data_IF_238290042026
#
_entry.id   IF_238290042026
#
_cell.length_a   1.000
_cell.length_b   1.000
_cell.length_c   1.000
_cell.angle_alpha   90.00
_cell.angle_beta   90.00
_cell.angle_gamma   90.00
#
_symmetry.space_group_name_H-M   'P 1'
#
loop_
_entity.id
_entity.type
_entity.pdbx_description
1 polymer ?
#
# COMPACT_ATOMS: atom_id res chain seq x y z
N UNK A 1 -25.09 2.44 23.49
CA UNK A 1 -24.31 2.03 22.12
C UNK A 1 -24.25 3.43 21.75
N UNK A 2 -23.56 3.80 20.73
CA UNK A 2 -23.86 5.36 20.08
C UNK A 2 -23.77 5.10 18.97
N UNK A 3 -23.92 6.29 17.68
CA UNK A 3 -24.40 6.25 16.61
C UNK A 3 -23.48 5.56 15.74
N UNK A 4 -23.74 4.73 14.99
CA UNK A 4 -22.40 4.08 14.20
C UNK A 4 -21.04 5.08 13.57
N UNK A 5 -22.30 5.82 12.73
CA UNK A 5 -21.48 6.55 12.23
C UNK A 5 -19.94 7.32 12.45
N UNK A 6 -20.59 8.26 13.43
CA UNK A 6 -19.67 8.68 14.53
C UNK A 6 -18.51 8.28 15.24
N UNK A 7 -18.97 6.53 15.43
CA UNK A 7 -17.48 5.68 16.11
C UNK A 7 -16.74 5.20 14.55
N UNK A 8 -17.23 4.86 14.08
CA UNK A 8 -16.58 4.71 12.70
C UNK A 8 -15.52 5.80 12.07
N UNK A 9 -16.32 6.86 12.47
CA UNK A 9 -15.70 7.78 12.15
C UNK A 9 -14.00 8.32 12.62
N UNK A 10 -14.63 8.19 14.09
CA UNK A 10 -13.24 8.25 14.89
C UNK A 10 -12.12 6.97 14.79
N UNK A 11 -12.34 6.06 14.49
CA UNK A 11 -11.69 4.97 14.10
C UNK A 11 -11.06 5.30 12.80
N UNK A 12 -11.38 5.75 11.75
CA UNK A 12 -10.69 6.31 10.57
C UNK A 12 -9.97 7.66 10.87
N UNK A 13 -10.58 8.28 11.92
CA UNK A 13 -9.50 9.49 11.90
C UNK A 13 -8.34 8.85 12.96
N UNK A 14 -8.54 8.55 13.82
CA UNK A 14 -7.22 7.32 14.53
C UNK A 14 -6.21 6.81 13.89
N UNK A 15 -7.11 5.55 12.42
CA UNK A 15 -6.10 5.27 11.68
C UNK A 15 -4.94 5.54 10.89
N UNK A 16 -5.55 7.48 10.30
CA UNK A 16 -4.90 8.37 9.77
C UNK A 16 -4.26 8.88 10.34
N UNK A 17 -4.16 9.43 11.80
CA UNK A 17 -3.39 9.46 12.98
C UNK A 17 -2.12 8.19 12.45
N UNK A 18 -2.54 7.37 12.86
CA UNK A 18 -1.79 5.95 13.61
C UNK A 18 -0.84 5.47 12.23
N UNK A 19 -0.75 6.44 10.74
CA UNK A 19 -0.16 5.64 9.43
C UNK A 19 1.42 7.02 9.39
N UNK A 20 0.68 8.06 10.13
CA UNK A 20 2.31 9.11 10.32
C UNK A 20 3.24 8.62 10.43
N UNK A 21 4.49 8.84 10.29
CA UNK A 21 6.00 8.63 10.53
C UNK A 21 6.16 9.09 11.99
N UNK A 22 4.86 10.47 12.48
CA UNK A 22 4.86 10.95 13.86
C UNK A 22 4.64 10.44 14.59
N UNK A 23 3.84 9.15 13.99
CA UNK A 23 2.77 8.11 15.32
C UNK A 23 4.21 7.52 16.21
N UNK A 24 3.50 7.14 16.97
CA UNK A 24 4.11 6.43 18.56
C UNK A 24 3.55 5.11 18.73
N UNK A 25 2.42 4.90 18.77
CA UNK A 25 1.11 4.16 18.99
C UNK A 25 1.73 2.69 18.76
N UNK A 26 1.71 1.36 19.64
CA UNK A 26 1.86 0.49 19.13
C UNK A 26 0.82 -0.34 17.94
N UNK A 27 1.13 -1.81 17.35
CA UNK A 27 0.54 -2.36 16.69
C UNK A 27 -1.06 -3.11 17.73
N UNK A 28 -0.39 -3.16 19.50
CA UNK A 28 -1.38 -3.21 20.22
C UNK A 28 -2.29 -1.83 20.74
N UNK A 29 -1.22 -1.01 20.95
CA UNK A 29 -2.15 0.39 20.97
C UNK A 29 -3.48 0.49 19.66
N UNK A 30 -3.25 0.33 18.65
CA UNK A 30 -3.95 0.57 17.40
C UNK A 30 -5.08 -0.79 17.58
N UNK A 31 -4.59 -1.86 18.12
CA UNK A 31 -5.63 -3.12 17.96
C UNK A 31 -6.45 -2.48 18.97
N UNK A 32 -6.42 -2.35 20.50
CA UNK A 32 -6.96 -2.00 21.73
C UNK A 32 -7.77 -0.83 21.59
N UNK A 33 -7.34 0.26 20.57
CA UNK A 33 -8.09 1.31 20.27
C UNK A 33 -10.01 1.35 19.06
N UNK A 34 -9.06 0.29 18.24
CA UNK A 34 -10.49 -0.36 17.28
C UNK A 34 -11.21 -1.11 18.14
N UNK A 35 -10.35 -2.01 19.13
CA UNK A 35 -11.67 -2.82 20.00
C UNK A 35 -12.60 -1.95 21.03
N UNK A 36 -11.84 -1.24 21.27
CA UNK A 36 -12.86 -0.22 22.29
C UNK A 36 -14.13 0.48 21.80
N UNK A 37 -13.43 1.26 20.89
CA UNK A 37 -14.57 1.96 19.93
C UNK A 37 -15.51 0.82 19.19
N UNK A 38 -15.43 0.10 18.38
CA UNK A 38 -15.85 -0.90 18.37
C UNK A 38 -16.78 -1.56 18.73
N UNK A 39 -16.70 -1.64 20.16
CA UNK A 39 -17.98 -2.10 20.79
C UNK A 39 -18.64 -0.80 21.38
N UNK A 40 -18.45 0.11 21.15
CA UNK A 40 -19.43 1.44 21.69
C UNK A 40 -20.20 1.07 20.06
N UNK A 41 -19.80 1.65 19.49
CA UNK A 41 -20.81 1.65 18.18
C UNK A 41 -21.88 0.45 18.07
N UNK A 42 -23.30 1.34 17.64
CA UNK A 42 -24.35 0.71 17.36
C UNK A 42 -24.71 -0.58 16.37
N UNK A 43 -25.37 -1.26 16.06
CA UNK A 43 -25.46 -2.52 15.31
C UNK A 43 -25.72 -1.61 13.63
N UNK A 44 -26.09 -0.23 13.46
CA UNK A 44 -25.92 0.30 11.96
C UNK A 44 -24.54 0.23 12.02
N UNK A 45 -23.64 0.05 12.51
CA UNK A 45 -22.31 -0.54 11.57
C UNK A 45 -21.98 -1.30 10.56
N UNK A 46 -23.04 -2.57 10.81
CA UNK A 46 -23.00 -3.38 9.96
C UNK A 46 -23.52 -3.06 8.63
N UNK A 47 -23.74 -1.89 8.46
CA UNK A 47 -24.51 -1.42 6.74
C UNK A 47 -23.19 -0.12 6.17
N UNK A 48 -22.65 0.21 7.30
CA UNK A 48 -21.80 1.24 6.55
C UNK A 48 -19.94 0.52 6.11
N UNK A 49 -20.02 0.71 4.69
CA UNK A 49 -18.78 0.03 4.23
C UNK A 49 -17.37 0.35 4.75
N UNK A 50 -17.45 1.16 5.90
CA UNK A 50 -15.83 1.57 6.08
C UNK A 50 -15.74 0.77 7.40
N UNK A 51 -17.20 0.18 7.71
CA UNK A 51 -17.16 -0.83 9.62
C UNK A 51 -16.18 -2.01 8.76
N UNK A 52 -16.70 -2.88 6.94
CA UNK A 52 -16.12 -3.47 6.16
C UNK A 52 -14.32 -3.35 5.96
N UNK A 53 -14.43 -2.23 5.94
CA UNK A 53 -12.71 -2.05 5.72
C UNK A 53 -11.74 -2.57 7.15
N UNK A 54 -12.53 -1.75 8.62
CA UNK A 54 -12.42 -2.14 9.23
C UNK A 54 -11.96 -3.56 10.22
N UNK A 55 -12.93 -4.31 9.66
CA UNK A 55 -13.30 -5.70 9.93
C UNK A 55 -12.09 -6.30 9.24
N UNK A 56 -11.62 -6.13 7.77
CA UNK A 56 -10.78 -6.81 7.35
C UNK A 56 -9.57 -6.35 7.91
N UNK A 57 -9.16 -5.08 8.50
CA UNK A 57 -7.63 -4.61 8.66
C UNK A 57 -7.77 -5.53 10.10
N UNK A 58 -8.73 -4.97 11.03
CA UNK A 58 -8.58 -6.32 12.56
C UNK A 58 -8.15 -7.83 12.23
N UNK A 59 -9.02 -8.13 11.17
CA UNK A 59 -8.64 -9.71 10.51
C UNK A 59 -7.51 -9.84 10.73
N UNK A 60 -6.56 -9.30 9.54
CA UNK A 60 -5.06 -9.36 9.09
C UNK A 60 -4.42 -8.83 10.56
N UNK A 61 -4.64 -7.92 11.64
CA UNK A 61 -3.70 -7.90 12.63
C UNK A 61 -3.52 -8.81 13.77
N UNK A 62 -4.65 -10.01 13.53
CA UNK A 62 -4.96 -10.69 14.28
C UNK A 62 -4.52 -12.49 13.59
N UNK A 63 -4.37 -12.17 12.39
CA UNK A 63 -3.73 -12.94 11.66
C UNK A 63 -1.98 -12.72 11.89
N UNK A 64 -1.64 -11.47 11.81
CA UNK A 64 -0.10 -11.40 12.44
C UNK A 64 0.66 -11.81 13.68
N UNK A 65 -0.35 -11.77 14.31
CA UNK A 65 -0.39 -11.63 15.91
C UNK A 65 -0.41 -13.85 15.76
N UNK A 66 -0.72 -14.68 15.26
CA UNK A 66 -1.60 -15.94 15.94
C UNK A 66 -2.81 -16.08 16.47
N UNK A 67 -2.71 -15.25 16.90
CA UNK A 67 -4.63 -14.83 17.78
C UNK A 67 -5.26 -15.94 16.94
N UNK A 68 -5.95 -17.23 16.18
CA UNK A 68 -6.80 -17.53 15.91
C UNK A 68 -8.65 -17.27 16.53
N UNK A 69 -8.76 -17.26 17.74
CA UNK A 69 -10.28 -17.40 18.29
C UNK A 69 -10.58 -15.59 17.99
N UNK A 70 -9.39 -14.63 18.17
CA UNK A 70 -9.99 -13.45 18.09
C UNK A 70 -9.95 -13.09 15.94
N UNK A 71 -9.04 -13.18 15.41
CA UNK A 71 -9.40 -13.60 13.96
C UNK A 71 -10.99 -13.86 13.93
N UNK A 72 -11.46 -15.13 14.33
CA UNK A 72 -12.30 -15.86 13.80
C UNK A 72 -13.59 -14.84 14.55
N UNK A 73 -13.36 -14.23 15.74
CA UNK A 73 -14.79 -12.87 15.81
C UNK A 73 -14.71 -11.99 15.14
N UNK A 74 -13.55 -11.82 14.54
CA UNK A 74 -13.66 -10.48 13.18
C UNK A 74 -14.16 -10.73 11.77
N UNK A 75 -14.45 -12.31 11.46
CA UNK A 75 -14.87 -13.27 10.45
C UNK A 75 -16.14 -12.93 10.56
N UNK A 76 -16.50 -13.51 12.21
CA UNK A 76 -18.02 -13.69 12.73
C UNK A 76 -18.49 -12.04 12.34
N UNK A 77 -18.14 -11.16 12.69
CA UNK A 77 -18.36 -9.98 12.71
C UNK A 77 -18.64 -9.60 10.83
N UNK A 78 -18.03 -10.21 10.18
CA UNK A 78 -17.90 -9.66 8.40
C UNK A 78 -19.17 -10.27 8.16
N UNK A 79 -19.94 -11.33 8.65
CA UNK A 79 -20.67 -12.40 8.22
C UNK A 79 -22.15 -11.42 8.88
N UNK A 80 -21.84 -10.54 9.38
CA UNK A 80 -23.33 -9.61 10.21
C UNK A 80 -23.29 -8.64 9.24
N UNK A 81 -22.38 -8.28 8.35
CA UNK A 81 -22.47 -6.98 7.65
C UNK A 81 -23.14 -7.37 6.08
N UNK A 82 -23.68 -6.40 5.91
CA UNK A 82 -24.30 -6.34 4.73
C UNK A 82 -23.63 -6.63 2.92
N UNK A 83 -22.99 -6.44 3.90
CA UNK A 83 -21.56 -6.52 1.97
C UNK A 83 -21.38 -8.43 2.29
N UNK A 84 -22.16 -9.20 2.94
CA UNK A 84 -21.51 -10.73 2.95
C UNK A 84 -22.54 -11.28 1.69
N UNK A 85 -23.80 -10.64 1.27
CA UNK A 85 -24.23 -11.06 0.32
C UNK A 85 -24.14 -10.28 -0.93
N UNK A 86 -22.36 -9.57 -1.33
CA UNK A 86 -21.73 -9.31 -2.50
C UNK A 86 -21.09 -10.57 -2.99
N UNK A 87 -21.15 -11.57 -2.69
CA UNK A 87 -20.60 -13.07 -2.47
C UNK A 87 -21.11 -14.20 -2.09
N UNK A 88 -21.61 -15.56 -3.17
CA UNK A 88 -22.09 -16.68 -3.06
C UNK A 88 -21.15 -17.17 -1.51
N UNK A 89 -21.78 -18.19 -1.00
CA UNK A 89 -21.34 -18.66 0.04
C UNK A 89 -19.86 -19.58 0.10
N UNK A 90 -19.66 -20.11 -0.74
CA UNK A 90 -18.50 -20.78 -1.47
C UNK A 90 -17.64 -20.14 -0.99
N UNK A 91 -17.30 -19.01 -1.73
CA UNK A 91 -16.01 -17.91 -2.04
C UNK A 91 -15.69 -17.14 -0.58
N UNK A 92 -16.66 -17.02 0.37
CA UNK A 92 -17.28 -16.47 1.95
C UNK A 92 -16.14 -17.47 2.28
N UNK A 93 -16.34 -18.95 2.09
CA UNK A 93 -15.66 -20.15 2.95
C UNK A 93 -14.29 -20.16 2.27
N UNK A 94 -14.04 -19.88 1.09
CA UNK A 94 -13.07 -19.93 0.59
C UNK A 94 -11.98 -18.72 1.52
N UNK A 95 -12.30 -17.69 1.66
CA UNK A 95 -11.62 -16.65 2.30
C UNK A 95 -11.21 -16.84 3.82
N UNK A 96 -12.74 -17.69 4.68
CA UNK A 96 -12.07 -17.79 5.64
C UNK A 96 -11.08 -19.21 5.84
N UNK A 97 -11.25 -20.11 5.08
CA UNK A 97 -10.24 -21.02 4.80
C UNK A 97 -8.78 -20.09 4.78
N UNK A 98 -8.30 -19.34 3.77
CA UNK A 98 -7.53 -18.58 3.54
C UNK A 98 -7.04 -17.72 4.53
N UNK A 99 -7.58 -17.24 5.32
CA UNK A 99 -7.55 -16.84 6.56
C UNK A 99 -7.10 -17.55 7.91
N UNK A 100 -7.49 -18.27 8.46
CA UNK A 100 -7.54 -19.35 8.89
C UNK A 100 -5.55 -19.96 8.55
N UNK A 101 -5.69 -20.95 7.80
CA UNK A 101 -4.39 -20.82 7.07
C UNK A 101 -3.30 -19.71 6.94
N UNK A 102 -3.58 -18.84 6.74
CA UNK A 102 -2.60 -17.46 7.11
C UNK A 102 -2.07 -17.61 8.43
N UNK A 103 -3.31 -17.56 9.44
CA UNK A 103 -3.19 -17.38 10.79
C UNK A 103 -2.67 -19.43 11.95
N UNK A 104 -2.20 -19.96 10.17
CA UNK A 104 -1.67 -20.91 11.29
C UNK A 104 -2.50 -22.36 11.47
N UNK A 105 -3.99 -22.36 11.54
CA UNK A 105 -5.09 -23.37 11.72
C UNK A 105 -5.49 -24.12 10.30
N UNK A 106 -4.45 -25.12 10.27
CA UNK A 106 -4.78 -26.20 9.24
C UNK A 106 -6.17 -26.70 9.52
N UNK A 107 -6.04 -26.81 10.57
CA UNK A 107 -7.53 -28.00 10.56
C UNK A 107 -8.88 -27.29 10.61
N UNK A 108 -9.01 -25.75 10.75
CA UNK A 108 -10.12 -24.87 10.35
C UNK A 108 -10.05 -24.78 9.18
N UNK A 109 -8.57 -24.49 8.44
CA UNK A 109 -8.43 -24.08 7.19
C UNK A 109 -8.84 -25.07 6.12
N UNK A 110 -8.75 -26.05 6.21
CA UNK A 110 -9.27 -27.42 5.85
C UNK A 110 -10.83 -27.38 5.53
N UNK A 111 -11.54 -27.34 6.95
CA UNK A 111 -12.52 -27.72 7.18
C UNK A 111 -13.60 -26.48 6.05
N UNK A 112 -12.98 -25.38 6.21
CA UNK A 112 -13.72 -23.86 5.54
C UNK A 112 -13.54 -24.13 4.01
N UNK A 113 -12.46 -24.95 3.76
CA UNK A 113 -11.59 -25.00 2.33
C UNK A 113 -12.93 -26.28 1.41
N UNK A 114 -13.09 -27.70 2.51
CA UNK A 114 -13.61 -28.32 2.25
C UNK A 114 -15.13 -27.75 1.68
N UNK A 115 -15.51 -27.22 3.12
CA UNK A 115 -17.32 -26.23 2.70
C UNK A 115 -17.33 -25.49 1.22
N UNK A 116 -16.44 -25.13 0.70
CA UNK A 116 -15.93 -24.16 -0.53
C UNK A 116 -15.95 -25.37 -1.52
N UNK A 117 -15.24 -25.97 -1.64
CA UNK A 117 -14.64 -27.35 -2.56
C UNK A 117 -16.31 -28.16 -2.96
N UNK A 118 -16.95 -28.03 -1.63
CA UNK A 118 -18.32 -28.91 -2.04
C UNK A 118 -19.02 -28.39 -2.80
N UNK A 119 -18.87 -26.96 -2.67
CA UNK A 119 -19.93 -26.00 -3.79
C UNK A 119 -19.45 -25.79 -5.42
N UNK A 120 -18.39 -25.12 -5.36
CA UNK A 120 -17.68 -24.68 -6.37
C UNK A 120 -16.06 -25.67 -6.27
N UNK A 121 -15.63 -26.57 -6.75
CA UNK A 121 -14.24 -27.44 -6.69
C UNK A 121 -13.37 -26.89 -7.48
N UNK A 122 -13.77 -25.90 -8.77
CA UNK A 122 -12.89 -25.44 -9.61
C UNK A 122 -12.18 -24.19 -9.02
N UNK A 123 -12.81 -23.77 -7.92
CA UNK A 123 -13.05 -22.27 -7.49
C UNK A 123 -11.45 -21.95 -6.85
N UNK A 124 -10.95 -23.16 -5.67
CA UNK A 124 -10.07 -22.99 -5.08
C UNK A 124 -8.96 -23.00 -5.89
N UNK A 125 -8.50 -23.70 -6.81
CA UNK A 125 -7.50 -23.47 -7.49
C UNK A 125 -7.30 -22.57 -8.72
N UNK A 126 -8.19 -21.59 -8.76
CA UNK A 126 -8.28 -20.31 -9.32
C UNK A 126 -7.40 -18.91 -8.39
N UNK A 127 -7.27 -19.36 -7.10
CA UNK A 127 -6.83 -18.42 -6.12
C UNK A 127 -5.12 -18.54 -5.84
N UNK A 128 -4.84 -18.20 -4.14
CA UNK A 128 -3.98 -18.03 -4.35
C UNK A 128 -2.80 -19.32 -4.03
N UNK A 129 -1.64 -19.20 -4.22
CA UNK A 129 -0.54 -20.27 -4.55
C UNK A 129 -0.93 -21.55 -3.40
N UNK A 130 -0.25 -20.48 -2.22
CA UNK A 130 -0.27 -21.68 -0.89
C UNK A 130 -1.41 -22.23 -0.33
N UNK A 131 -2.91 -21.85 -0.93
CA UNK A 131 -3.51 -21.96 -0.35
C UNK A 131 -4.19 -23.69 -1.36
N UNK A 132 -4.16 -23.45 -2.59
CA UNK A 132 -4.86 -24.57 -3.34
C UNK A 132 -3.40 -25.63 -3.26
N UNK A 133 -2.07 -25.67 -3.04
CA UNK A 133 -0.99 -25.66 -2.20
C UNK A 133 -1.72 -26.81 -1.46
N UNK A 134 -1.78 -26.38 -0.30
CA UNK A 134 -2.08 -26.61 1.18
C UNK A 134 -3.06 -27.81 0.99
N UNK A 135 -4.81 -27.33 0.25
CA UNK A 135 -5.26 -28.54 0.03
C UNK A 135 -5.66 -29.35 -0.78
N UNK A 136 -4.35 -29.09 -1.91
CA UNK A 136 -4.47 -30.09 -2.84
C UNK A 136 -3.72 -31.64 -2.48
N UNK A 137 -2.91 -31.36 -1.03
CA UNK A 137 -2.34 -32.35 -0.30
C UNK A 137 -3.35 -33.25 0.44
N UNK A 138 -4.56 -32.34 0.76
CA UNK A 138 -5.56 -33.04 1.62
C UNK A 138 -6.36 -33.89 0.45
N UNK A 139 -6.57 -33.43 -1.03
CA UNK A 139 -7.75 -34.58 -1.80
C UNK A 139 -7.16 -35.86 -2.00
N UNK A 140 -8.17 -36.89 -1.98
CA UNK A 140 -7.79 -38.51 -2.44
C UNK A 140 -7.37 -38.20 -3.73
N UNK A 141 -7.41 -37.45 -4.91
CA UNK A 141 -6.79 -37.37 -6.13
C UNK A 141 -6.20 -35.89 -6.04
N UNK A 142 -5.36 -35.90 -6.02
CA UNK A 142 -4.72 -34.06 -6.20
C UNK A 142 -4.81 -33.73 -7.90
N UNK A 143 -4.42 -32.40 -8.01
CA UNK A 143 -5.11 -31.79 -9.16
C UNK A 143 -3.62 -31.69 -9.66
N UNK A 144 -3.72 -31.81 -10.93
CA UNK A 144 -2.01 -31.70 -11.47
C UNK A 144 -1.45 -29.80 -11.74
N UNK A 145 -1.05 -29.15 -11.22
CA UNK A 145 -0.97 -27.84 -10.99
C UNK A 145 0.37 -27.01 -12.19
N UNK A 146 -0.99 -26.70 -12.82
CA UNK A 146 0.24 -25.86 -14.33
C UNK A 146 0.99 -24.82 -13.35
N UNK A 147 2.14 -24.66 -14.40
CA UNK A 147 2.69 -23.83 -14.20
C UNK A 147 2.46 -22.06 -14.39
N UNK A 148 2.28 -21.29 -14.04
CA UNK A 148 1.81 -19.60 -14.65
C UNK A 148 3.11 -19.62 -16.11
N UNK A 149 1.96 -18.82 -16.39
CA UNK A 149 2.51 -18.43 -18.26
C UNK A 149 3.07 -17.56 -17.44
N UNK A 150 4.35 -17.57 -17.58
CA UNK A 150 5.00 -16.24 -17.57
C UNK A 150 4.27 -14.79 -18.25
N UNK A 151 3.49 -13.94 -18.12
CA UNK A 151 3.30 -13.02 -19.46
C UNK A 151 4.67 -12.46 -20.14
N UNK A 152 5.63 -11.95 -21.30
CA UNK A 152 6.28 -12.18 -22.14
C UNK A 152 6.74 -10.54 -21.83
N UNK A 153 5.77 -9.92 -20.69
CA UNK A 153 6.07 -8.44 -20.53
C UNK A 153 7.64 -8.14 -20.17
N UNK A 154 8.66 -7.23 -20.47
CA UNK A 154 9.97 -6.99 -19.91
C UNK A 154 9.67 -5.68 -18.83
N UNK A 155 9.90 -6.52 -17.99
CA UNK A 155 9.46 -5.29 -16.04
C UNK A 155 10.87 -5.11 -16.10
N UNK A 156 11.73 -3.51 -16.22
CA UNK A 156 12.97 -3.24 -15.40
C UNK A 156 13.03 -2.57 -14.66
N UNK A 157 13.22 -3.39 -13.26
CA UNK A 157 13.24 -2.63 -11.90
C UNK A 157 14.36 -2.71 -10.77
N UNK A 158 14.69 -2.13 -9.96
CA UNK A 158 15.91 -2.56 -8.88
C UNK A 158 15.13 -1.96 -8.09
N UNK A 159 15.84 -2.41 -6.65
CA UNK A 159 16.30 -1.26 -4.91
C UNK A 159 17.48 -0.37 -5.34
N UNK A 160 17.14 0.86 -5.01
CA UNK A 160 17.71 1.67 -5.05
C UNK A 160 17.82 2.52 -3.44
N UNK A 161 19.17 1.99 -2.92
CA UNK A 161 19.79 2.76 -1.94
C UNK A 161 20.30 4.30 -2.16
N UNK A 162 19.75 5.27 -1.77
CA UNK A 162 20.11 6.46 -1.35
C UNK A 162 20.49 6.99 -0.13
N UNK A 163 21.34 6.80 0.46
CA UNK A 163 22.02 7.17 1.53
C UNK A 163 21.26 8.01 2.33
N UNK A 164 22.12 9.70 1.74
CA UNK A 164 21.37 10.47 2.14
C UNK A 164 19.94 10.58 2.41
N UNK A 165 19.57 9.83 1.72
CA UNK A 165 18.00 9.82 1.55
C UNK A 165 17.06 9.12 2.86
N UNK A 166 17.81 8.30 2.87
CA UNK A 166 17.57 7.34 3.85
C UNK A 166 17.58 7.37 5.30
N UNK A 167 18.54 8.50 5.36
CA UNK A 167 19.20 9.11 6.87
C UNK A 167 18.01 10.45 6.69
N UNK A 168 17.74 11.06 5.61
CA UNK A 168 16.84 12.39 5.68
C UNK A 168 15.05 12.11 5.95
N UNK A 169 14.96 11.14 5.34
CA UNK A 169 13.23 10.56 5.22
C UNK A 169 13.42 9.58 6.59
N UNK A 170 14.50 8.64 7.27
CA UNK A 170 13.99 8.04 8.33
C UNK A 170 13.71 6.93 7.65
N UNK A 171 14.17 6.27 6.75
CA UNK A 171 13.50 5.03 6.11
C UNK A 171 14.72 4.03 6.36
N UNK A 172 14.03 2.68 6.34
CA UNK A 172 14.63 1.32 6.44
C UNK A 172 14.92 0.53 5.25
N UNK A 173 13.85 0.70 4.58
CA UNK A 173 13.87 0.02 3.06
C UNK A 173 14.09 0.99 2.15
N UNK A 174 15.02 0.25 1.02
CA UNK A 174 15.50 0.80 0.08
C UNK A 174 13.89 1.50 -1.11
N UNK A 175 14.66 2.23 -1.93
CA UNK A 175 13.33 2.80 -2.75
C UNK A 175 13.30 2.21 -4.17
N UNK A 176 12.30 1.61 -4.59
CA UNK A 176 11.87 1.09 -5.97
C UNK A 176 12.05 2.28 -7.19
N UNK A 177 13.06 1.87 -7.99
CA UNK A 177 13.15 2.02 -9.22
C UNK A 177 12.57 1.23 -10.35
N UNK A 178 12.21 2.03 -11.64
CA UNK A 178 11.31 1.56 -12.57
C UNK A 178 11.69 1.71 -14.21
N UNK A 179 11.72 1.28 -14.97
CA UNK A 179 11.75 1.87 -16.35
C UNK A 179 10.59 1.82 -16.89
N UNK A 180 9.81 3.30 -17.06
CA UNK A 180 8.47 2.70 -17.89
C UNK A 180 8.74 2.53 -19.27
N UNK A 181 8.72 1.51 -19.85
CA UNK A 181 9.22 1.12 -21.40
C UNK A 181 7.75 1.84 -22.04
N UNK A 182 7.16 2.14 -21.92
CA UNK A 182 5.84 2.78 -23.01
C UNK A 182 5.75 3.37 -23.58
N UNK A 183 6.79 4.47 -23.41
CA UNK A 183 7.41 5.75 -23.78
C UNK A 183 8.32 5.33 -25.14
N UNK A 184 8.60 4.57 -25.14
CA UNK A 184 9.70 4.06 -26.38
C UNK A 184 8.75 3.31 -27.24
N UNK A 185 8.89 4.04 -28.41
CA UNK A 185 8.37 3.67 -30.16
C UNK A 185 9.29 2.64 -30.44
N UNK A 186 10.35 2.12 -30.30
CA UNK A 186 11.57 1.62 -30.63
C UNK A 186 10.93 -0.31 -30.06
N UNK A 187 12.16 -0.75 -30.87
CA UNK A 187 11.65 -2.42 -30.39
C UNK A 187 12.26 -2.12 -28.88
N UNK A 188 11.83 -2.92 -27.88
CA UNK A 188 12.72 -2.91 -26.36
C UNK A 188 13.94 -4.14 -26.61
N UNK A 189 15.24 -3.98 -26.49
CA UNK A 189 15.81 -4.48 -25.99
C UNK A 189 16.67 -4.23 -24.89
N UNK A 190 15.76 -5.32 -23.75
CA UNK A 190 16.53 -5.95 -22.23
C UNK A 190 17.38 -5.22 -21.72
N UNK A 191 18.64 -5.31 -22.51
CA UNK A 191 19.95 -4.93 -22.57
C UNK A 191 20.03 -3.74 -22.17
N UNK A 192 19.81 -3.17 -23.23
CA UNK A 192 19.82 -1.36 -23.84
C UNK A 192 19.18 -0.93 -22.55
N UNK A 193 17.82 -1.39 -21.83
CA UNK A 193 16.76 -1.10 -20.42
C UNK A 193 17.73 -0.88 -19.26
N UNK A 194 18.04 -2.37 -19.22
CA UNK A 194 19.53 -2.71 -18.22
C UNK A 194 20.20 -1.50 -17.92
N UNK A 195 20.96 -1.39 -19.36
CA UNK A 195 22.47 -0.34 -19.37
C UNK A 195 21.64 1.13 -19.07
N UNK A 196 20.73 1.59 -19.66
CA UNK A 196 20.00 2.75 -19.04
C UNK A 196 19.50 2.63 -17.83
N UNK A 197 19.36 1.91 -17.05
CA UNK A 197 18.64 1.86 -15.60
C UNK A 197 19.95 2.04 -15.01
N UNK A 198 20.81 1.28 -14.93
CA UNK A 198 22.07 1.49 -14.38
C UNK A 198 22.95 3.11 -14.23
N UNK A 199 23.09 3.53 -15.80
CA UNK A 199 23.41 4.59 -15.95
C UNK A 199 22.66 5.51 -15.11
N UNK A 200 21.53 5.64 -15.15
CA UNK A 200 20.65 6.99 -14.62
C UNK A 200 20.75 6.71 -12.86
N UNK A 201 20.55 5.21 -12.77
CA UNK A 201 20.65 5.08 -10.88
C UNK A 201 22.09 5.24 -10.45
N UNK A 202 23.13 5.74 -11.31
CA UNK A 202 24.64 5.89 -10.92
C UNK A 202 24.41 7.29 -10.77
N UNK A 203 24.04 7.85 -12.17
CA UNK A 203 23.48 9.45 -11.70
C UNK A 203 22.83 10.14 -11.37
N UNK A 204 21.79 9.88 -10.52
CA UNK A 204 21.03 9.74 -8.62
C UNK A 204 21.90 9.65 -7.85
N UNK A 205 22.59 8.81 -7.56
CA UNK A 205 23.43 8.20 -6.46
C UNK A 205 24.39 9.53 -6.44
N UNK A 206 25.38 10.01 -7.23
CA UNK A 206 26.31 10.83 -7.52
C UNK A 206 25.62 11.84 -7.50
N UNK A 207 24.06 12.45 -7.30
CA UNK A 207 23.84 13.81 -7.55
C UNK A 207 22.47 13.64 -6.35
N UNK A 208 22.27 12.86 -5.65
CA UNK A 208 21.43 12.50 -4.49
C UNK A 208 20.95 13.94 -3.53
N UNK A 209 22.02 14.62 -3.59
CA UNK A 209 22.11 15.79 -2.41
C UNK A 209 21.40 16.69 -2.97
N UNK A 210 21.82 16.60 -4.19
CA UNK A 210 21.83 18.22 -5.36
C UNK A 210 20.09 18.25 -6.13
N UNK A 211 19.47 17.35 -5.95
CA UNK A 211 17.84 16.55 -6.51
C UNK A 211 17.68 16.58 -4.77
N UNK A 212 17.81 16.39 -3.97
CA UNK A 212 16.81 16.56 -3.04
C UNK A 212 16.58 18.32 -2.58
N UNK A 213 17.87 19.12 -2.57
CA UNK A 213 17.85 20.31 -2.54
C UNK A 213 16.64 20.91 -3.47
N UNK A 214 16.69 20.44 -4.64
CA UNK A 214 15.48 20.93 -5.66
C UNK A 214 14.30 20.73 -5.44
N UNK A 215 13.75 19.31 -5.41
CA UNK A 215 12.30 18.71 -4.59
C UNK A 215 12.25 19.84 -3.60
N UNK A 216 12.98 19.81 -2.35
CA UNK A 216 12.65 20.65 -1.60
C UNK A 216 12.20 21.97 -1.54
N UNK A 217 13.14 22.63 -2.51
CA UNK A 217 13.02 24.08 -2.82
C UNK A 217 12.28 24.36 -3.85
N UNK A 218 11.45 23.57 -4.32
CA UNK A 218 10.07 23.99 -5.32
C UNK A 218 8.82 23.32 -4.25
N UNK A 219 9.12 22.33 -3.66
CA UNK A 219 8.05 21.74 -2.50
C UNK A 219 7.98 23.34 -1.27
N UNK A 220 8.71 23.63 -1.05
CA UNK A 220 7.90 24.76 0.25
C UNK A 220 6.91 25.95 -0.36
N UNK A 221 7.42 26.56 -1.50
CA UNK A 221 6.18 27.60 -1.39
C UNK A 221 4.99 26.99 -2.26
N UNK A 222 5.31 25.31 -2.51
CA UNK A 222 3.90 24.92 -2.81
C UNK A 222 3.12 24.37 -1.66
N UNK A 223 3.39 23.70 -0.66
CA UNK A 223 3.09 23.38 0.53
C UNK A 223 2.67 24.41 1.51
N UNK A 224 2.98 25.58 1.71
CA UNK A 224 2.01 26.75 1.73
C UNK A 224 0.93 27.37 1.79
N UNK A 225 0.92 27.44 0.06
CA UNK A 225 -0.32 26.74 -0.49
C UNK A 225 -1.52 26.01 -0.45
N UNK A 226 -0.76 24.63 -0.81
CA UNK A 226 -1.45 23.70 -0.24
C UNK A 226 -2.28 23.84 1.59
N UNK A 227 -1.10 23.97 2.33
CA UNK A 227 -2.02 23.63 3.16
C UNK A 227 -3.15 25.15 3.35
N UNK A 228 -3.47 26.14 2.28
CA UNK A 228 -4.51 27.30 2.54
C UNK A 228 -5.67 25.90 1.69
N UNK A 229 -5.52 25.37 0.85
CA UNK A 229 -6.08 24.44 0.25
C UNK A 229 -7.17 23.32 0.77
N UNK A 230 -6.48 22.83 1.22
CA UNK A 230 -6.56 21.07 2.51
C UNK A 230 -7.53 22.43 3.55
N UNK A 231 -7.01 22.81 4.32
CA UNK A 231 -7.83 23.79 5.13
C UNK A 231 -7.62 23.02 6.64
N UNK A 232 -6.76 22.20 6.74
CA UNK A 232 -6.69 21.64 8.12
C UNK A 232 -6.56 22.70 9.26
N UNK A 233 -7.71 22.35 10.16
CA UNK A 233 -7.95 22.99 11.51
C UNK A 233 -7.00 22.05 13.21
N UNK A 234 -6.47 23.01 14.04
CA UNK A 234 -6.52 22.42 15.09
C UNK A 234 -5.38 21.06 15.22
N UNK A 235 -5.86 19.95 15.80
CA UNK A 235 -4.90 18.87 15.85
C UNK A 235 -4.70 18.23 14.37
N UNK A 236 -5.54 18.24 13.90
CA UNK A 236 -5.08 18.05 12.18
C UNK A 236 -4.12 18.29 11.88
N UNK A 237 -4.18 19.79 11.75
CA UNK A 237 -3.22 21.05 10.91
C UNK A 237 -2.20 20.76 11.60
N UNK A 238 -1.89 20.28 13.39
CA UNK A 238 -0.31 19.71 13.74
C UNK A 238 -0.19 18.73 13.20
N UNK A 239 -1.26 17.40 13.20
CA UNK A 239 -0.71 15.68 12.30
C UNK A 239 -0.45 15.82 11.14
N UNK A 240 -1.24 16.55 9.81
CA UNK A 240 -1.03 16.51 8.82
C UNK A 240 -0.60 17.41 7.97
N UNK A 241 -0.17 18.66 8.33
CA UNK A 241 -0.01 19.53 7.36
C UNK A 241 0.78 20.46 8.31
N UNK A 242 1.47 20.68 8.86
CA UNK A 242 1.68 21.68 10.02
C UNK A 242 2.89 22.47 9.82
N UNK A 243 3.04 23.78 10.07
CA UNK A 243 3.88 24.37 9.24
C UNK A 243 5.06 24.32 9.55
N UNK A 244 5.78 24.55 8.53
CA UNK A 244 7.32 23.87 8.04
C UNK A 244 7.95 25.34 8.25
N UNK A 245 8.79 25.55 9.07
CA UNK A 245 9.68 26.25 9.15
C UNK A 245 11.41 25.96 8.99
N UNK A 246 11.47 24.75 9.13
CA UNK A 246 12.66 24.07 8.50
C UNK A 246 12.53 23.00 7.38
N UNK A 247 13.08 23.00 6.45
CA UNK A 247 13.43 21.83 5.41
C UNK A 247 13.35 20.28 5.68
N UNK A 248 14.21 19.90 6.84
CA UNK A 248 14.73 19.52 7.13
C UNK A 248 13.74 18.49 8.05
N UNK A 249 12.25 19.52 8.24
CA UNK A 249 10.84 18.59 8.94
C UNK A 249 10.62 17.71 7.73
N UNK A 250 10.14 18.33 6.70
CA UNK A 250 9.88 17.01 5.61
C UNK A 250 10.37 15.85 5.61
N UNK A 251 11.45 15.63 6.04
CA UNK A 251 11.64 14.46 6.32
C UNK A 251 10.52 13.35 7.26
N UNK A 252 9.89 13.71 8.16
CA UNK A 252 8.75 13.07 8.69
C UNK A 252 7.70 13.18 7.70
N UNK A 253 7.32 14.32 6.76
CA UNK A 253 6.41 14.45 6.25
C UNK A 253 5.86 13.92 4.91
N UNK A 254 7.07 13.11 4.12
CA UNK A 254 7.04 12.91 3.43
C UNK A 254 7.84 11.32 3.28
N UNK A 255 7.69 10.45 2.18
CA UNK A 255 8.38 9.53 2.04
C UNK A 255 8.62 9.29 1.00
N UNK A 256 9.68 8.42 -0.10
CA UNK A 256 10.00 8.34 -1.39
C UNK A 256 9.39 7.09 -1.15
N UNK A 257 8.78 6.38 -2.44
CA UNK A 257 8.24 4.89 -2.79
C UNK A 257 8.97 4.11 -4.06
N UNK A 258 8.73 5.30 -5.23
CA UNK A 258 9.59 4.77 -6.55
C UNK A 258 10.00 6.03 -7.20
N UNK A 259 11.42 5.58 -7.86
CA UNK A 259 11.62 6.79 -8.67
C UNK A 259 11.32 5.73 -9.80
N UNK A 260 10.75 6.72 -11.01
CA UNK A 260 10.30 6.17 -12.61
C UNK A 260 11.38 6.83 -13.27
N UNK A 261 12.16 6.17 -14.10
CA UNK A 261 13.04 6.53 -15.21
C UNK A 261 11.87 6.81 -16.66
N UNK A 262 12.13 7.74 -17.32
CA UNK A 262 10.66 7.84 -18.76
C UNK A 262 11.55 7.90 -19.56
N UNK A 263 12.22 7.00 -20.44
CA UNK A 263 12.82 7.55 -21.55
C UNK A 263 11.47 7.52 -22.72
N UNK A 264 11.60 8.64 -23.67
CA UNK A 264 11.09 8.72 -24.62
C UNK A 264 11.98 8.13 -25.84
N UNK A 265 13.42 7.93 -25.74
CA UNK A 265 14.24 7.45 -26.55
C UNK A 265 15.49 6.87 -25.77
N UNK A 266 16.41 5.76 -26.56
CA UNK A 266 17.28 5.41 -26.06
C UNK A 266 18.98 6.48 -26.07
N UNK A 267 18.41 7.45 -26.72
CA UNK A 267 19.87 8.58 -26.57
C UNK A 267 19.86 9.61 -26.10
N UNK A 268 18.76 9.94 -25.87
CA UNK A 268 18.54 11.34 -24.96
C UNK A 268 18.47 10.73 -23.16
N UNK A 269 18.77 12.03 -22.45
CA UNK A 269 18.30 12.00 -21.16
C UNK A 269 16.96 11.88 -20.83
N UNK A 270 16.60 11.09 -20.15
CA UNK A 270 15.27 10.64 -19.99
C UNK A 270 14.78 11.78 -18.49
N UNK A 271 13.40 11.58 -18.78
CA UNK A 271 12.68 12.34 -17.56
C UNK A 271 12.81 11.27 -16.59
N UNK A 272 13.15 12.34 -15.09
CA UNK A 272 13.19 11.33 -14.21
C UNK A 272 11.86 11.70 -13.05
N UNK A 273 10.82 10.44 -12.60
CA UNK A 273 9.63 10.83 -11.94
C UNK A 273 10.02 10.61 -10.14
N UNK A 274 9.53 11.30 -9.44
CA UNK A 274 9.62 10.87 -7.92
C UNK A 274 8.63 10.67 -7.58
N UNK A 275 7.95 9.55 -6.89
CA UNK A 275 6.59 9.39 -6.34
C UNK A 275 7.14 9.63 -4.62
N UNK A 276 6.32 10.36 -3.76
CA UNK A 276 6.40 10.24 -2.46
C UNK A 276 5.07 10.15 -1.63
N UNK A 277 4.69 9.04 -0.68
CA UNK A 277 3.84 9.19 0.36
C UNK A 277 3.77 10.48 0.89
N UNK A 278 2.86 11.06 1.37
CA UNK A 278 2.65 12.68 2.24
C UNK A 278 1.63 12.22 3.12
N UNK A 279 1.59 12.77 4.61
CA UNK A 279 0.98 13.03 5.93
C UNK A 279 0.18 13.43 5.19
N UNK A 280 -0.17 14.44 4.10
CA UNK A 280 -1.59 15.13 4.19
C UNK A 280 -2.33 15.00 3.15
N UNK A 281 -1.82 13.84 1.84
CA UNK A 281 -3.10 13.28 1.27
C UNK A 281 -2.71 12.01 0.66
N UNK A 282 -3.11 11.05 1.46
CA UNK A 282 -2.67 9.75 1.61
C UNK A 282 -3.53 8.53 0.31
N UNK A 283 -4.31 9.39 -0.49
CA UNK A 283 -4.89 8.73 -1.80
C UNK A 283 -4.31 9.53 -2.78
N UNK A 284 -3.84 10.56 -3.36
CA UNK A 284 -3.19 11.48 -4.23
C UNK A 284 -1.82 11.26 -4.29
N UNK A 285 -0.95 10.87 -2.65
CA UNK A 285 0.27 11.20 -2.72
C UNK A 285 0.91 12.16 -3.10
N UNK A 286 2.28 12.71 -3.38
CA UNK A 286 3.42 13.53 -3.89
C UNK A 286 4.00 13.04 -5.29
N UNK A 287 4.09 13.75 -6.23
CA UNK A 287 4.33 13.31 -7.38
C UNK A 287 5.63 14.55 -8.33
N UNK A 288 6.96 14.25 -8.24
CA UNK A 288 7.55 15.59 -8.97
C UNK A 288 7.98 15.04 -10.05
N UNK A 289 8.31 15.42 -11.26
CA UNK A 289 8.64 15.32 -12.55
C UNK A 289 10.21 15.82 -12.78
N UNK A 290 11.19 14.95 -12.63
CA UNK A 290 12.83 16.66 -13.04
C UNK A 290 13.24 16.03 -14.68
N UNK A 291 13.46 17.08 -15.50
CA UNK A 291 14.74 17.01 -16.43
C UNK A 291 16.20 17.29 -16.20
N UNK A 292 17.27 16.78 -16.18
CA UNK A 292 18.91 17.19 -15.62
C UNK A 292 18.42 17.96 -14.63
N UNK A 293 17.86 17.07 -13.64
CA UNK A 293 17.63 17.50 -11.70
C UNK A 293 17.24 18.63 -11.45
N UNK A 294 16.73 18.68 -12.23
CA UNK A 294 15.55 19.86 -12.12
C UNK A 294 14.12 19.70 -12.60
N UNK A 295 13.67 20.66 -11.29
CA UNK A 295 11.94 20.05 -11.15
C UNK A 295 11.39 20.80 -12.38
N UNK A 296 10.30 20.24 -13.21
CA UNK A 296 9.74 20.70 -14.46
C UNK A 296 7.91 20.31 -13.91
N UNK A 297 7.92 19.55 -12.84
CA UNK A 297 6.39 19.34 -12.44
C UNK A 297 6.48 18.84 -10.77
N UNK A 298 5.36 19.44 -10.13
CA UNK A 298 4.97 19.21 -8.92
C UNK A 298 3.23 19.13 -8.75
N UNK A 299 2.85 17.91 -8.18
CA UNK A 299 1.88 17.88 -8.01
C UNK A 299 1.38 16.40 -7.07
N UNK A 300 0.56 15.61 -7.67
CA UNK A 300 0.01 14.43 -7.32
C UNK A 300 0.53 13.33 -7.95
N UNK A 301 0.27 11.93 -7.62
CA UNK A 301 1.10 10.76 -8.05
C UNK A 301 1.09 10.95 -9.64
N UNK A 302 0.28 11.04 -10.24
CA UNK A 302 0.39 11.59 -11.61
C UNK A 302 1.19 12.03 -12.53
N UNK A 303 1.68 13.18 -11.44
CA UNK A 303 3.04 14.12 -11.44
C UNK A 303 4.72 13.85 -11.64
N UNK A 304 4.65 12.33 -11.25
CA UNK A 304 5.53 11.54 -11.48
C UNK A 304 6.10 10.39 -12.41
N UNK A 305 4.65 9.96 -13.35
CA UNK A 305 4.95 9.21 -14.55
C UNK A 305 4.42 9.77 -15.71
N UNK A 306 3.20 10.89 -15.83
CA UNK A 306 2.92 11.60 -16.85
C UNK A 306 3.68 12.54 -17.13
N UNK A 307 4.15 12.68 -18.46
CA UNK A 307 4.79 13.12 -19.54
C UNK A 307 4.02 14.68 -19.97
#
# INVERSE_FOLDING_TARGET
>A
MEEAQLVIDRIYSYLDRYSLKTNTDTAEDLIAFIEEQWNLADDGKYSLYDASIIIGRMTNEYIRLGEFEKMMFWLDESDKHVSRDRNPEYIRNYYKGECCLECGNEEAALHYLNLCYAVEPEYIFTRAPFCYEFFNQHLENPVQLLEPIEEDEVEIEMELELSLWKAFFKMEEAIRCEVLLDYIEDEVDEKEAEELMNRIVKDIQENEQAILEELLSELIPKYEKWQEQYGYEGEDKEAFMPDVTDKDQFGILITPMTIYIIPESWTEPPHIGYLFDCSWDREHALGFMTYHHKVEHIGGADSAFCL
#
